data_IF_558784475370
#
_entry.id   IF_558784475370
#
_cell.length_a   1.000
_cell.length_b   1.000
_cell.length_c   1.000
_cell.angle_alpha   90.00
_cell.angle_beta   90.00
_cell.angle_gamma   90.00
#
_symmetry.space_group_name_H-M   'P 1'
#
loop_
_entity.id
_entity.type
_entity.pdbx_description
1 polymer ?
#
# COMPACT_ATOMS: atom_id res chain seq x y z
N UNK A 1 7.37 3.37 4.16
CA UNK A 1 5.83 3.82 3.95
C UNK A 1 6.11 5.13 3.13
N UNK A 2 5.39 4.61 1.68
CA UNK A 2 5.13 5.57 0.24
C UNK A 2 3.41 6.51 0.71
N UNK A 3 3.87 7.31 0.32
CA UNK A 3 2.45 8.60 0.75
C UNK A 3 1.91 8.82 -1.16
N UNK A 4 0.91 8.58 -1.37
CA UNK A 4 0.52 8.64 -3.04
C UNK A 4 -0.91 9.79 -2.73
N UNK A 5 -0.57 10.65 -3.62
CA UNK A 5 -1.75 11.12 -3.80
C UNK A 5 -2.36 11.06 -5.14
N UNK A 6 -3.39 10.50 -5.49
CA UNK A 6 -3.99 10.33 -6.30
C UNK A 6 -5.30 11.09 -6.76
N UNK A 7 -4.88 11.28 -8.44
CA UNK A 7 -6.21 11.81 -9.13
C UNK A 7 -7.43 11.78 -9.45
N UNK A 8 -7.87 10.30 -9.03
CA UNK A 8 -8.84 9.35 -9.16
C UNK A 8 -9.51 9.08 -7.82
N UNK A 9 -10.67 8.90 -7.74
CA UNK A 9 -11.83 8.42 -6.49
C UNK A 9 -11.64 6.51 -6.68
N UNK A 10 -11.02 5.84 -6.05
CA UNK A 10 -11.26 4.25 -6.24
C UNK A 10 -12.49 4.08 -4.59
N UNK A 11 -13.42 3.50 -5.30
CA UNK A 11 -14.22 2.76 -3.83
C UNK A 11 -13.33 1.71 -3.62
N UNK A 12 -12.56 1.42 -3.12
CA UNK A 12 -11.99 0.54 -2.23
C UNK A 12 -11.98 0.83 -0.54
N UNK A 13 -12.11 -0.18 0.33
CA UNK A 13 -11.85 -0.01 1.72
C UNK A 13 -10.65 0.88 2.29
N UNK A 14 -11.04 1.50 3.22
CA UNK A 14 -10.19 2.30 3.81
C UNK A 14 -9.30 0.97 4.27
N UNK A 15 -8.86 0.15 4.48
CA UNK A 15 -7.85 -0.68 5.16
C UNK A 15 -8.10 -2.02 4.08
N UNK A 16 -6.73 -2.21 3.09
CA UNK A 16 -6.47 -2.94 1.86
C UNK A 16 -5.39 -3.97 1.62
N UNK A 17 -5.05 -5.28 2.01
CA UNK A 17 -4.01 -5.68 2.22
C UNK A 17 -3.94 -6.54 0.24
N UNK A 18 -3.27 -6.15 -0.06
CA UNK A 18 -2.50 -6.92 -1.66
C UNK A 18 -1.99 -7.74 -1.18
N UNK A 19 -1.93 -9.49 -1.27
CA UNK A 19 -1.31 -10.72 -1.27
C UNK A 19 -0.03 -10.40 -2.85
N UNK A 20 0.64 -10.84 -2.15
CA UNK A 20 1.73 -11.52 -3.21
C UNK A 20 1.64 -12.95 -3.63
N UNK A 21 1.48 -13.47 -5.31
CA UNK A 21 1.25 -15.33 -5.36
C UNK A 21 2.60 -16.30 -4.65
N UNK A 22 3.91 -15.89 -3.79
CA UNK A 22 4.61 -16.07 -3.42
C UNK A 22 4.52 -15.58 -2.00
N UNK A 23 3.41 -15.42 -1.35
CA UNK A 23 3.35 -14.46 0.04
C UNK A 23 4.28 -15.32 1.11
N UNK A 24 4.19 -16.74 1.07
CA UNK A 24 5.00 -17.97 2.35
C UNK A 24 6.73 -17.30 1.88
N UNK A 25 7.05 -16.92 0.55
CA UNK A 25 8.44 -16.58 0.34
C UNK A 25 8.32 -15.50 0.60
N UNK A 26 7.53 -14.25 0.13
CA UNK A 26 7.78 -12.69 0.30
C UNK A 26 7.73 -12.45 2.58
N UNK A 27 6.73 -13.38 2.95
CA UNK A 27 7.07 -13.28 4.47
C UNK A 27 8.43 -14.04 5.15
N UNK A 28 9.14 -14.91 4.78
CA UNK A 28 10.03 -15.40 4.90
C UNK A 28 11.51 -14.53 4.58
N UNK A 29 11.52 -13.78 3.23
CA UNK A 29 11.96 -13.01 3.24
C UNK A 29 12.22 -11.60 3.99
N UNK A 30 11.23 -10.82 4.67
CA UNK A 30 10.99 -10.08 5.33
C UNK A 30 11.62 -10.51 6.75
N UNK A 31 11.16 -11.65 7.14
CA UNK A 31 11.26 -12.28 8.58
C UNK A 31 13.12 -12.53 8.54
N UNK A 32 14.08 -13.27 7.73
CA UNK A 32 15.00 -13.56 7.38
C UNK A 32 15.90 -12.58 7.33
N UNK A 33 15.47 -11.08 7.03
CA UNK A 33 16.22 -10.18 6.40
C UNK A 33 17.07 -10.25 5.44
N UNK A 34 16.56 -11.06 3.94
CA UNK A 34 17.26 -11.61 3.31
C UNK A 34 17.58 -10.07 2.28
N UNK A 35 17.23 -8.94 2.96
CA UNK A 35 17.21 -7.49 2.19
C UNK A 35 17.00 -7.74 0.65
N UNK A 36 16.23 -8.96 0.20
CA UNK A 36 16.46 -9.23 -1.03
C UNK A 36 14.49 -8.17 -1.90
N UNK A 37 14.46 -7.69 -2.85
CA UNK A 37 13.65 -7.20 -3.54
C UNK A 37 12.64 -7.66 -4.15
N UNK A 38 11.91 -8.26 -3.16
CA UNK A 38 10.51 -9.35 -3.95
C UNK A 38 10.02 -8.82 -5.56
N UNK A 39 10.55 -9.36 -6.16
CA UNK A 39 9.79 -9.02 -7.72
C UNK A 39 8.46 -8.73 -7.32
N UNK A 40 7.08 -9.67 -6.27
CA UNK A 40 6.11 -9.46 -6.34
C UNK A 40 5.80 -9.24 -4.87
N UNK A 41 5.77 -7.64 -4.20
CA UNK A 41 5.45 -7.71 -2.70
C UNK A 41 4.10 -7.92 -2.59
N UNK A 42 3.47 -8.03 -1.38
CA UNK A 42 2.82 -7.59 -0.79
C UNK A 42 2.74 -6.49 -0.30
N UNK A 43 1.53 -5.69 -0.62
CA UNK A 43 1.28 -4.11 -0.08
C UNK A 43 0.29 -3.96 1.01
N UNK A 44 0.29 -3.02 1.37
CA UNK A 44 -0.80 -2.16 2.01
C UNK A 44 -0.81 -1.77 2.01
N UNK A 45 -2.83 -0.90 1.44
CA UNK A 45 -2.99 -0.30 0.86
C UNK A 45 -3.95 0.91 2.32
N UNK A 46 -3.98 1.83 3.11
CA UNK A 46 -4.69 2.67 3.45
C UNK A 46 -5.27 3.90 2.80
N UNK A 47 -6.43 3.63 2.43
CA UNK A 47 -7.05 4.91 1.53
C UNK A 47 -7.98 5.72 2.55
N UNK A 48 -7.03 7.12 3.28
CA UNK A 48 -7.99 7.43 3.99
C UNK A 48 -8.99 8.74 3.70
N UNK A 49 -9.38 8.65 2.47
CA UNK A 49 -10.56 9.69 1.66
C UNK A 49 -11.90 9.40 1.78
N UNK A 50 -11.98 7.67 2.03
CA UNK A 50 -13.10 6.82 2.09
C UNK A 50 -13.74 7.30 3.44
N UNK A 51 -13.34 7.49 4.68
CA UNK A 51 -13.56 7.48 5.43
C UNK A 51 -13.62 8.97 6.42
N UNK A 52 -12.63 10.49 5.38
CA UNK A 52 -12.70 11.65 5.58
C UNK A 52 -12.79 12.45 4.31
N UNK A 53 -13.51 13.00 3.27
CA UNK A 53 -12.95 13.80 2.26
C UNK A 53 -12.16 15.08 2.58
N UNK A 54 -12.07 15.43 3.86
CA UNK A 54 -11.30 16.53 3.98
C UNK A 54 -9.90 16.02 3.85
N UNK A 55 -9.08 15.00 3.47
CA UNK A 55 -7.67 14.52 3.62
C UNK A 55 -7.19 14.71 2.32
N UNK A 56 -8.27 14.94 1.59
CA UNK A 56 -7.58 14.97 -0.15
C UNK A 56 -8.52 15.99 -0.61
N UNK A 57 -7.78 17.19 -1.60
CA UNK A 57 -8.73 18.29 -2.43
C UNK A 57 -9.75 17.41 -3.20
N UNK A 58 -10.68 18.11 -3.51
CA UNK A 58 -11.98 17.59 -4.04
C UNK A 58 -11.68 17.09 -5.60
N UNK A 59 -11.86 15.63 -5.38
CA UNK A 59 -12.05 14.71 -6.75
C UNK A 59 -10.07 13.88 -6.93
N UNK A 60 -9.87 13.60 -5.10
CA UNK A 60 -8.30 13.09 -5.09
C UNK A 60 -8.59 12.48 -3.78
N UNK A 61 -7.50 11.24 -4.01
CA UNK A 61 -7.17 10.42 -2.94
C UNK A 61 -6.13 10.41 -2.15
N UNK A 62 -5.74 10.24 -0.78
CA UNK A 62 -5.02 10.52 0.26
C UNK A 62 -4.55 8.70 0.39
N UNK A 63 -3.72 8.14 0.07
CA UNK A 63 -3.46 6.60 0.04
C UNK A 63 -2.17 6.64 0.64
N UNK A 64 -1.95 5.70 2.05
CA UNK A 64 -0.61 5.11 2.50
C UNK A 64 -0.08 3.59 2.45
N UNK A 65 0.73 4.04 1.24
CA UNK A 65 1.13 2.64 1.28
C UNK A 65 2.34 2.30 1.78
N UNK A 66 1.90 0.75 2.65
CA UNK A 66 3.21 0.71 3.53
C UNK A 66 4.06 -0.41 3.09
N UNK A 67 4.39 -0.59 1.74
CA UNK A 67 5.27 -1.29 1.09
C UNK A 67 6.63 -1.04 1.71
N UNK A 68 7.71 -2.04 1.63
CA UNK A 68 8.96 -2.36 2.07
C UNK A 68 10.17 -1.92 0.82
N UNK A 69 9.39 -0.73 -0.34
CA UNK A 69 10.64 0.11 -0.91
C UNK A 69 10.23 1.41 -1.37
N UNK A 70 11.10 2.51 -0.34
CA UNK A 70 10.90 3.54 -1.11
C UNK A 70 12.44 3.66 -1.64
N UNK A 71 12.84 3.85 -3.30
CA UNK A 71 13.92 4.35 -3.12
C UNK A 71 13.84 5.76 -3.49
#
# INVERSE_FOLDING_TARGET
MLYLGLDTIYDEPHHTIVFSDDYARFVKGITKKTYELPDDPSIYIQNASVTDDSLAPKRKISSLCAGSSCQ
#
